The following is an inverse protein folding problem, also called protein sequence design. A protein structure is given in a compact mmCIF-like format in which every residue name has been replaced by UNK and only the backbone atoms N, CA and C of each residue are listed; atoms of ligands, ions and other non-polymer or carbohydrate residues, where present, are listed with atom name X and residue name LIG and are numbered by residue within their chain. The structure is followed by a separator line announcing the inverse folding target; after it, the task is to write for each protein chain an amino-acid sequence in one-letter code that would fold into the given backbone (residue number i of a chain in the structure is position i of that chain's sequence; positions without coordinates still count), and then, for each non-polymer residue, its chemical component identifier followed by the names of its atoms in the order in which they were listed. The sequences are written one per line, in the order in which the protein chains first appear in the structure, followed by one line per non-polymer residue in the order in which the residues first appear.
data_IF_330831403193
#
_entry.id   IF_330831403193
#
_cell.length_a   1.000
_cell.length_b   1.000
_cell.length_c   1.000
_cell.angle_alpha   90.00
_cell.angle_beta   90.00
_cell.angle_gamma   90.00
#
_symmetry.space_group_name_H-M   'P 1'
#
loop_
_entity.id
_entity.type
_entity.pdbx_description
1 polymer ?
#
# COMPACT_ATOMS: atom_id res chain seq x y z
N UNK A 1 2.39 0.76 -18.38
CA UNK A 1 2.88 0.24 -16.70
C UNK A 1 1.85 0.15 -15.60
N UNK A 2 1.16 -0.60 -15.56
CA UNK A 2 -0.28 -1.11 -14.30
C UNK A 2 0.52 -0.59 -12.98
N UNK A 3 -0.40 0.71 -12.51
CA UNK A 3 0.39 1.60 -11.05
C UNK A 3 -1.07 1.26 -10.22
N UNK A 4 -0.76 0.62 -8.90
CA UNK A 4 -1.82 0.30 -8.51
C UNK A 4 -1.50 1.50 -7.28
N UNK A 5 -2.87 2.48 -6.61
CA UNK A 5 -2.78 3.25 -5.35
C UNK A 5 -3.14 2.63 -4.19
N UNK A 6 -3.16 2.51 -3.04
CA UNK A 6 -3.25 2.13 -1.88
C UNK A 6 -3.40 3.58 -0.72
N UNK A 7 -4.57 3.54 -0.14
CA UNK A 7 -4.98 4.74 0.98
C UNK A 7 -4.83 3.86 2.19
N UNK A 8 -4.27 4.49 3.01
CA UNK A 8 -4.39 4.01 4.77
C UNK A 8 -4.26 5.39 5.78
N UNK A 9 -4.57 4.70 6.82
CA UNK A 9 -4.43 5.84 7.87
C UNK A 9 -3.22 5.79 8.61
N UNK A 10 -3.00 6.76 9.48
CA UNK A 10 -1.29 7.14 9.89
C UNK A 10 -0.65 5.91 11.01
N UNK A 11 -1.77 5.50 11.58
CA UNK A 11 -1.19 4.08 13.03
C UNK A 11 -0.78 2.96 11.98
N UNK A 12 -1.02 2.50 10.27
CA UNK A 12 -0.92 1.82 9.41
C UNK A 12 0.74 1.99 9.05
N UNK A 13 0.90 3.13 8.80
CA UNK A 13 2.25 3.17 8.11
C UNK A 13 3.48 2.12 8.25
N UNK A 14 4.17 2.07 9.22
CA UNK A 14 5.24 1.13 9.31
C UNK A 14 4.92 -0.48 8.92
N UNK A 15 3.53 -0.93 9.23
CA UNK A 15 3.41 -2.34 8.55
C UNK A 15 3.16 -2.46 7.12
N UNK A 16 2.56 -1.32 6.64
CA UNK A 16 2.27 -1.59 5.69
C UNK A 16 3.70 -1.11 4.81
N UNK A 17 4.49 -0.37 5.28
CA UNK A 17 6.10 0.26 4.12
C UNK A 17 6.87 -1.34 4.70
N UNK A 18 6.67 -1.95 5.66
CA UNK A 18 7.31 -3.62 5.75
C UNK A 18 6.76 -4.54 4.72
N UNK A 19 5.78 -4.48 4.71
CA UNK A 19 4.66 -5.13 3.65
C UNK A 19 4.96 -5.14 2.34
N UNK A 20 4.96 -3.66 1.63
CA UNK A 20 5.51 -3.48 0.46
C UNK A 20 7.23 -3.57 0.29
N UNK A 21 7.84 -3.46 1.30
CA UNK A 21 9.39 -3.61 1.37
C UNK A 21 9.75 -5.40 0.87
N UNK A 22 8.81 -6.29 1.81
CA UNK A 22 9.17 -7.83 0.92
C UNK A 22 8.09 -8.06 -0.08
N UNK A 23 7.26 -7.27 -0.31
CA UNK A 23 6.42 -7.81 -1.55
C UNK A 23 7.47 -7.68 -2.81
N UNK A 24 8.18 -6.32 -3.01
CA UNK A 24 8.42 -5.45 -3.73
C UNK A 24 9.98 -5.08 -3.85
N UNK A 25 10.82 -5.35 -2.90
CA UNK A 25 11.88 -4.45 -2.63
C UNK A 25 11.72 -2.92 -2.04
N UNK A 26 12.72 -2.81 -1.55
CA UNK A 26 12.94 -1.36 -0.98
C UNK A 26 13.06 -0.11 -2.26
N UNK A 27 12.84 0.77 -1.99
CA UNK A 27 12.52 1.58 -3.32
C UNK A 27 11.82 2.12 -4.29
N UNK A 28 11.24 0.54 -4.58
CA UNK A 28 10.09 0.26 -5.57
C UNK A 28 9.00 0.41 -5.34
N UNK A 29 8.26 1.12 -4.04
CA UNK A 29 6.61 1.75 -4.17
C UNK A 29 7.26 3.30 -3.93
N UNK A 30 6.27 4.32 -3.75
CA UNK A 30 6.42 5.79 -3.70
C UNK A 30 5.04 5.92 -2.07
N UNK A 31 5.67 6.75 -0.96
CA UNK A 31 4.69 6.82 -0.15
C UNK A 31 4.33 8.55 -0.11
N UNK A 32 3.12 9.13 -0.27
CA UNK A 32 3.09 10.58 0.10
C UNK A 32 2.05 10.47 1.22
N UNK A 33 2.43 11.37 1.87
CA UNK A 33 1.19 11.69 2.99
C UNK A 33 0.41 12.64 2.31
N UNK A 34 -0.84 12.88 2.82
CA UNK A 34 -1.92 13.82 2.39
C UNK A 34 -2.82 13.96 3.28
N UNK A 35 -3.38 15.18 3.81
CA UNK A 35 -4.15 15.27 4.85
C UNK A 35 -4.17 14.44 6.02
N UNK A 36 -2.93 14.13 6.45
CA UNK A 36 -3.37 12.71 7.77
C UNK A 36 -3.54 11.50 7.44
N UNK A 37 -3.55 10.82 6.14
CA UNK A 37 -3.46 9.87 5.66
C UNK A 37 -2.13 9.31 4.60
N UNK A 38 -1.58 8.19 4.31
CA UNK A 38 -0.88 7.85 3.80
C UNK A 38 -1.29 7.14 2.26
N UNK A 39 -0.66 7.61 1.02
CA UNK A 39 -0.84 7.23 -0.11
C UNK A 39 0.26 6.35 -0.69
N UNK A 40 0.02 4.93 -1.00
CA UNK A 40 1.22 4.51 -1.40
C UNK A 40 0.83 4.08 -2.83
N UNK A 41 2.06 4.01 -3.36
CA UNK A 41 1.92 4.24 -5.15
C UNK A 41 2.72 2.55 -5.59
N UNK A 42 2.28 1.46 -5.73
CA UNK A 42 3.11 0.40 -6.28
C UNK A 42 2.96 -0.05 -7.22
N UNK A 43 4.06 -0.54 -8.25
CA UNK A 43 4.50 -0.89 -9.34
C UNK A 43 3.54 -1.86 -10.16
N UNK A 44 2.84 -2.62 -9.43
CA UNK A 44 2.09 -3.79 -9.91
C UNK A 44 1.00 -3.54 -9.30
N UNK A 45 -0.84 -4.27 -9.29
CA UNK A 45 -1.28 -4.73 -8.45
C UNK A 45 -0.83 -5.23 -7.53
N UNK A 46 -1.68 -5.92 -6.42
CA UNK A 46 -1.62 -6.84 -5.78
C UNK A 46 -2.56 -8.03 -5.39
N UNK A 47 -2.63 -9.27 -5.54
CA UNK A 47 -3.20 -10.41 -5.98
C UNK A 47 -4.24 -10.19 -4.45
N UNK A 48 -5.20 -11.34 -5.00
CA UNK A 48 -6.54 -11.42 -3.72
C UNK A 48 -5.75 -12.10 -2.75
N UNK A 49 -4.73 -12.99 -2.38
CA UNK A 49 -4.22 -13.25 -1.07
C UNK A 49 -3.17 -11.84 -0.69
N UNK A 50 -2.63 -11.21 -1.47
CA UNK A 50 -1.88 -10.14 -0.83
C UNK A 50 -2.85 -8.70 -0.48
N UNK A 51 -3.72 -8.61 -0.97
CA UNK A 51 -4.81 -7.60 -0.85
C UNK A 51 -5.35 -8.17 0.46
N UNK A 52 -6.19 -9.88 0.57
CA UNK A 52 -6.48 -10.03 2.07
C UNK A 52 -5.14 -9.77 3.57
N UNK A 53 -3.89 -10.13 2.90
CA UNK A 53 -3.16 -9.92 4.03
C UNK A 53 -2.64 -8.31 4.39
N UNK A 54 -3.00 -7.52 3.03
CA UNK A 54 -2.65 -6.09 3.27
C UNK A 54 -3.98 -5.54 3.98
N UNK A 55 -5.32 -6.12 3.92
CA UNK A 55 -6.49 -5.42 4.69
C UNK A 55 -6.08 -6.45 6.14
N UNK A 56 -5.72 -7.54 6.60
CA UNK A 56 -5.52 -7.91 8.10
C UNK A 56 -4.35 -7.31 8.46
N UNK A 57 -3.52 -6.55 7.45
CA UNK A 57 -2.48 -5.95 8.67
C UNK A 57 -2.68 -4.42 8.54
N UNK A 58 -3.73 -3.33 7.79
CA UNK A 58 -4.21 -2.45 7.76
C UNK A 58 -5.55 -2.38 7.86
N UNK A 59 -6.06 -1.16 8.21
CA UNK A 59 -7.19 -0.90 7.91
C UNK A 59 -7.56 0.11 6.92
N UNK A 60 -7.26 -0.48 5.47
CA UNK A 60 -6.83 0.20 4.37
C UNK A 60 -8.44 0.87 3.99
N UNK A 61 -8.74 2.19 3.61
CA UNK A 61 -10.12 3.09 3.64
C UNK A 61 -9.98 2.49 1.77
N UNK A 62 -9.30 2.29 0.73
CA UNK A 62 -9.36 2.38 -0.44
C UNK A 62 -8.39 1.53 -1.13
N UNK A 63 -8.67 1.13 -2.12
CA UNK A 63 -7.73 0.39 -2.88
C UNK A 63 -8.54 0.73 -4.29
N UNK A 64 -7.57 1.78 -5.04
CA UNK A 64 -7.42 2.41 -6.47
C UNK A 64 -7.00 1.46 -7.33
N UNK A 65 -7.20 0.74 -8.40
CA UNK A 65 -6.69 0.49 -9.89
C UNK A 65 -7.00 1.65 -11.05
N UNK A 66 -5.63 2.41 -11.46
CA UNK A 66 -5.83 2.90 -12.72
C UNK A 66 -4.85 2.18 -13.76
#
# INVERSE_FOLDING_TARGET
MAVAYIRATYVEGPNIESFFCQLFGVGTFTVKRKRGRWQYQIPRKLDAQQQSQLMSLAAIEHYEQI
#
